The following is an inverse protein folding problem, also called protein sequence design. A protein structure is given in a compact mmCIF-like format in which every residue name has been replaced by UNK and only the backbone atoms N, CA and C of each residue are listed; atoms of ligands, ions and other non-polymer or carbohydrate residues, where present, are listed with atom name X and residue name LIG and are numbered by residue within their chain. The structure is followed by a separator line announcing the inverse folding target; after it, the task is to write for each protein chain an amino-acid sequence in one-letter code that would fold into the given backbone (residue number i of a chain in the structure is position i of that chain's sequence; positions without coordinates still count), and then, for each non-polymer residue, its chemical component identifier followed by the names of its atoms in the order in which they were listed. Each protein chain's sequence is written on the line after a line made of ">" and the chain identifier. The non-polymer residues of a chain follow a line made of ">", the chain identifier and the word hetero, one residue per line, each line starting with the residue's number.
data_IF_027051271738
#
_entry.id   IF_027051271738
#
_cell.length_a   1.000
_cell.length_b   1.000
_cell.length_c   1.000
_cell.angle_alpha   90.00
_cell.angle_beta   90.00
_cell.angle_gamma   90.00
#
_symmetry.space_group_name_H-M   'P 1'
#
loop_
_entity.id
_entity.type
_entity.pdbx_description
1 polymer ?
#
# COMPACT_ATOMS: atom_id res chain seq x y z
N UNK A 1 14.01 -30.93 90.70
CA UNK A 1 13.38 -31.45 89.07
C UNK A 1 12.97 -30.54 88.06
N UNK A 2 13.91 -29.64 87.63
CA UNK A 2 13.71 -28.38 87.00
C UNK A 2 14.56 -28.70 85.49
N UNK A 3 15.29 -29.76 85.16
CA UNK A 3 15.88 -29.62 84.29
C UNK A 3 15.33 -30.34 82.27
N UNK A 4 14.38 -31.44 82.81
CA UNK A 4 13.55 -32.48 82.10
C UNK A 4 12.48 -31.82 81.03
N UNK A 5 11.87 -30.53 82.12
CA UNK A 5 10.98 -30.00 80.85
C UNK A 5 11.14 -28.75 80.13
N UNK A 6 12.31 -28.06 81.06
CA UNK A 6 13.13 -26.63 79.81
C UNK A 6 13.87 -27.39 78.43
N UNK A 7 13.72 -29.16 78.23
CA UNK A 7 14.88 -29.64 77.34
C UNK A 7 13.58 -29.99 76.54
N UNK A 8 12.41 -30.63 76.85
CA UNK A 8 11.29 -30.78 76.09
C UNK A 8 10.94 -29.83 75.49
N UNK A 9 10.55 -28.25 76.32
CA UNK A 9 9.84 -27.29 75.55
C UNK A 9 10.83 -26.69 74.28
N UNK A 10 12.16 -26.77 74.45
CA UNK A 10 12.92 -26.34 73.63
C UNK A 10 13.17 -27.21 72.02
N UNK A 11 12.85 -28.70 72.18
CA UNK A 11 13.07 -29.70 71.23
C UNK A 11 12.15 -29.16 70.61
N UNK A 12 10.10 -29.09 71.64
CA UNK A 12 9.30 -28.88 70.61
C UNK A 12 9.44 -27.88 69.50
N UNK A 13 10.21 -26.38 70.33
CA UNK A 13 9.98 -25.32 69.76
C UNK A 13 10.78 -25.45 68.47
N UNK A 14 11.72 -26.03 68.67
CA UNK A 14 12.79 -26.29 67.31
C UNK A 14 12.38 -27.02 66.39
N UNK A 15 11.99 -28.14 66.75
CA UNK A 15 11.02 -28.80 65.97
C UNK A 15 9.70 -28.19 65.07
N UNK A 16 8.55 -27.16 65.64
CA UNK A 16 7.63 -26.58 64.87
C UNK A 16 8.40 -25.40 64.20
N UNK A 17 9.44 -24.81 64.83
CA UNK A 17 10.22 -23.60 63.81
C UNK A 17 10.62 -24.14 62.59
N UNK A 18 11.25 -25.50 62.65
CA UNK A 18 11.88 -25.82 61.70
C UNK A 18 10.67 -26.46 60.66
N UNK A 19 9.16 -26.66 61.04
CA UNK A 19 8.01 -27.19 60.15
C UNK A 19 7.78 -26.40 59.65
N UNK A 20 7.56 -24.91 60.60
CA UNK A 20 7.39 -23.16 60.03
C UNK A 20 8.51 -23.60 59.07
N UNK A 21 9.28 -23.07 59.14
CA UNK A 21 10.23 -22.80 57.62
C UNK A 21 10.25 -24.10 56.93
N UNK A 22 9.88 -25.26 56.55
CA UNK A 22 10.06 -26.06 55.69
C UNK A 22 8.59 -26.18 55.26
N UNK A 23 7.05 -25.32 55.85
CA UNK A 23 5.96 -25.10 55.37
C UNK A 23 6.66 -23.65 54.22
N UNK A 24 7.10 -22.60 54.38
CA UNK A 24 7.25 -21.37 54.14
C UNK A 24 7.89 -21.99 53.29
N UNK A 25 8.91 -22.31 53.03
CA UNK A 25 9.78 -22.30 51.85
C UNK A 25 9.04 -23.57 50.69
N UNK A 26 7.90 -24.79 51.17
CA UNK A 26 7.18 -25.42 49.97
C UNK A 26 6.00 -24.60 49.42
N UNK A 27 5.91 -23.43 50.94
CA UNK A 27 4.86 -21.98 49.70
C UNK A 27 5.53 -21.51 48.97
N UNK A 28 6.98 -21.14 49.01
CA UNK A 28 7.21 -20.15 48.15
C UNK A 28 7.68 -20.80 46.69
N UNK A 29 8.30 -22.06 47.07
CA UNK A 29 8.12 -23.59 46.03
C UNK A 29 6.97 -23.09 45.10
N UNK A 30 5.85 -23.21 45.31
CA UNK A 30 4.49 -23.27 44.68
C UNK A 30 4.62 -21.90 44.23
N UNK A 31 4.65 -21.28 44.66
CA UNK A 31 3.84 -19.55 44.30
C UNK A 31 5.15 -18.95 42.45
N UNK A 32 6.34 -19.47 42.96
CA UNK A 32 7.75 -19.58 42.18
C UNK A 32 7.06 -20.22 41.03
N UNK A 33 6.67 -21.79 40.92
CA UNK A 33 6.38 -22.71 39.73
C UNK A 33 4.69 -21.95 38.80
N UNK A 34 4.22 -21.47 40.00
CA UNK A 34 2.52 -20.35 39.58
C UNK A 34 3.27 -19.81 38.43
N UNK A 35 4.46 -18.49 39.42
CA UNK A 35 4.60 -17.43 38.38
C UNK A 35 5.19 -18.15 37.16
N UNK A 36 6.29 -18.85 37.15
CA UNK A 36 6.77 -19.82 35.60
C UNK A 36 5.82 -20.18 34.25
N UNK A 37 5.11 -20.74 35.28
CA UNK A 37 3.77 -21.42 34.63
C UNK A 37 2.86 -19.99 34.06
N UNK A 38 2.59 -18.96 34.84
CA UNK A 38 2.06 -18.15 34.32
C UNK A 38 2.86 -17.22 32.89
N UNK A 39 4.33 -17.09 33.17
CA UNK A 39 4.92 -16.87 31.92
C UNK A 39 4.91 -17.66 30.80
N UNK A 40 4.91 -18.59 31.08
CA UNK A 40 5.15 -19.43 29.84
C UNK A 40 3.82 -19.77 29.55
N UNK A 41 2.37 -19.57 30.15
CA UNK A 41 0.97 -19.63 29.61
C UNK A 41 0.94 -18.23 28.72
N UNK A 42 1.84 -17.15 29.13
CA UNK A 42 1.49 -15.09 28.47
C UNK A 42 2.28 -15.42 27.58
N UNK A 43 3.65 -16.31 27.00
CA UNK A 43 4.45 -16.55 25.72
C UNK A 43 3.63 -17.32 25.14
N UNK A 44 3.20 -18.52 25.29
CA UNK A 44 2.14 -19.44 24.31
C UNK A 44 1.13 -18.55 23.90
N UNK A 45 0.29 -17.70 24.65
CA UNK A 45 -0.37 -17.09 23.96
C UNK A 45 0.18 -15.45 23.03
N UNK A 46 1.28 -15.44 23.31
CA UNK A 46 2.12 -14.19 22.56
C UNK A 46 2.42 -15.06 21.10
N UNK A 47 3.02 -16.44 21.50
CA UNK A 47 2.91 -17.28 20.40
C UNK A 47 1.59 -17.47 19.15
N UNK A 48 0.74 -17.73 20.00
CA UNK A 48 -0.58 -18.14 19.00
C UNK A 48 -1.12 -16.62 18.63
N UNK A 49 -1.28 -16.01 19.40
CA UNK A 49 -1.28 -13.98 18.69
C UNK A 49 -0.32 -13.41 17.76
N UNK A 50 0.72 -14.46 17.46
CA UNK A 50 1.82 -14.07 16.36
C UNK A 50 1.82 -15.36 15.70
N UNK A 51 1.21 -16.05 15.45
CA UNK A 51 0.51 -16.94 14.24
C UNK A 51 0.23 -16.59 13.01
N UNK A 52 0.05 -15.66 12.80
CA UNK A 52 0.23 -14.36 11.24
C UNK A 52 1.23 -13.39 11.34
N UNK A 53 2.41 -13.54 11.74
CA UNK A 53 3.71 -12.73 11.17
C UNK A 53 3.82 -13.95 10.26
N UNK A 54 3.64 -14.03 9.09
CA UNK A 54 4.04 -14.24 7.57
C UNK A 54 5.57 -14.16 7.71
N UNK A 55 6.39 -15.00 7.94
CA UNK A 55 7.83 -14.91 8.36
C UNK A 55 8.16 -15.41 6.73
N UNK A 56 8.04 -15.04 6.01
CA UNK A 56 7.79 -14.83 4.27
C UNK A 56 7.77 -13.42 3.33
N UNK A 57 7.83 -12.60 4.11
CA UNK A 57 7.55 -11.79 3.51
C UNK A 57 8.84 -11.15 2.55
N UNK A 58 9.07 -11.38 1.25
CA UNK A 58 9.75 -10.97 0.19
C UNK A 58 9.15 -9.48 0.05
N UNK A 59 8.81 -8.64 0.59
CA UNK A 59 8.08 -7.53 0.89
C UNK A 59 7.29 -6.95 -0.92
N UNK A 60 7.29 -8.66 -1.28
CA UNK A 60 6.20 -8.74 -2.74
C UNK A 60 4.71 -9.78 -2.64
N UNK A 61 3.82 -8.49 -3.15
CA UNK A 61 2.55 -9.88 -2.87
C UNK A 61 2.04 -9.61 -4.05
N UNK A 62 1.67 -11.22 -4.89
CA UNK A 62 1.01 -11.79 -5.76
C UNK A 62 -0.26 -10.95 -6.78
N UNK A 63 -0.74 -10.21 -7.20
CA UNK A 63 -1.83 -10.24 -7.54
C UNK A 63 -2.59 -11.03 -7.73
N UNK A 64 -3.48 -11.34 -6.66
CA UNK A 64 -4.66 -12.21 -6.39
C UNK A 64 -6.16 -11.41 -6.76
N UNK A 65 -6.51 -12.34 -7.94
CA UNK A 65 -8.07 -11.59 -9.20
C UNK A 65 -8.76 -11.33 -7.89
N UNK A 66 -9.57 -10.91 -7.98
CA UNK A 66 -11.15 -10.51 -6.85
C UNK A 66 -11.99 -10.55 -7.80
N UNK A 67 -13.14 -10.87 -8.13
CA UNK A 67 -14.51 -10.78 -8.21
C UNK A 67 -15.63 -9.89 -7.30
N UNK A 68 -16.85 -9.74 -8.18
CA UNK A 68 -18.10 -9.14 -7.40
C UNK A 68 -18.13 -9.82 -6.28
N UNK A 69 -19.07 -11.26 -6.38
CA UNK A 69 -19.18 -12.34 -5.61
C UNK A 69 -18.28 -12.18 -4.18
N UNK A 70 -16.92 -12.36 -4.18
CA UNK A 70 -15.64 -12.74 -3.37
C UNK A 70 -15.68 -11.58 -2.40
N UNK A 71 -15.75 -10.01 -3.16
CA UNK A 71 -15.84 -8.89 -2.33
C UNK A 71 -17.21 -8.56 -1.33
N UNK A 72 -18.27 -9.34 -2.08
CA UNK A 72 -19.27 -9.42 -1.42
C UNK A 72 -19.96 -10.21 0.04
N UNK A 73 -18.76 -11.17 -0.11
CA UNK A 73 -18.88 -12.14 0.69
C UNK A 73 -18.07 -11.88 2.05
N UNK A 74 -16.99 -10.67 1.68
CA UNK A 74 -16.24 -10.37 2.68
C UNK A 74 -16.79 -9.06 3.40
N UNK A 75 -17.73 -8.85 3.11
CA UNK A 75 -19.07 -7.33 3.53
C UNK A 75 -17.61 -5.99 2.77
N UNK A 76 -17.26 -6.21 1.74
CA UNK A 76 -16.55 -5.26 0.76
C UNK A 76 -17.40 -4.49 0.08
N UNK A 77 -16.59 -3.37 -0.66
CA UNK A 77 -16.98 -2.65 -1.89
C UNK A 77 -16.35 -2.74 -2.50
N UNK A 78 -17.12 -2.63 -3.83
CA UNK A 78 -16.28 -3.26 -5.41
C UNK A 78 -16.95 -2.30 -6.88
N UNK A 79 -16.30 -1.86 -7.36
CA UNK A 79 -16.78 -0.98 -8.45
C UNK A 79 -16.69 -1.60 -9.60
N UNK A 80 -17.72 -1.57 -10.33
CA UNK A 80 -17.56 -1.92 -12.28
C UNK A 80 -16.88 -1.50 -13.00
N UNK A 81 -15.82 -0.97 -12.74
CA UNK A 81 -14.73 -0.19 -13.31
C UNK A 81 -14.45 -1.12 -14.72
N UNK A 82 -14.48 -0.76 -16.02
CA UNK A 82 -14.08 -1.21 -16.93
C UNK A 82 -12.61 -1.39 -17.41
N UNK A 83 -12.01 -2.70 -17.49
CA UNK A 83 -10.93 -3.10 -17.52
C UNK A 83 -9.95 -3.10 -18.81
N UNK A 84 -8.68 -2.46 -18.53
CA UNK A 84 -7.95 -1.87 -20.01
C UNK A 84 -6.19 -2.40 -18.88
N UNK A 85 -6.22 -3.29 -20.13
CA UNK A 85 -4.51 -3.64 -20.05
C UNK A 85 -3.46 -3.06 -20.69
N UNK A 86 -2.25 -2.47 -19.91
CA UNK A 86 -1.10 -2.39 -21.03
C UNK A 86 -0.65 -2.60 -21.60
N UNK A 87 -0.53 -3.85 -21.55
CA UNK A 87 0.29 -5.64 -21.92
C UNK A 87 0.29 -5.19 -23.50
N UNK A 88 1.51 -5.11 -24.09
CA UNK A 88 1.89 -5.75 -25.47
C UNK A 88 2.05 -3.89 -26.32
N UNK A 89 0.99 -3.23 -25.66
CA UNK A 89 0.88 -1.49 -26.66
C UNK A 89 1.75 -0.78 -26.21
N UNK A 90 1.40 -1.08 -24.69
CA UNK A 90 1.57 0.59 -23.82
C UNK A 90 2.67 -0.19 -22.66
N UNK A 91 3.87 -0.19 -23.05
CA UNK A 91 4.96 -0.82 -21.82
C UNK A 91 4.91 -0.10 -20.48
N UNK A 92 5.15 1.49 -20.77
CA UNK A 92 5.57 2.26 -20.16
C UNK A 92 3.99 2.99 -19.38
N UNK A 93 2.81 3.15 -19.86
CA UNK A 93 1.97 3.76 -19.72
C UNK A 93 0.81 3.71 -18.48
N UNK A 94 1.26 3.30 -17.50
CA UNK A 94 0.22 2.57 -16.86
C UNK A 94 -0.61 3.47 -16.15
N UNK A 95 -0.51 4.86 -15.91
CA UNK A 95 -1.02 5.88 -15.53
C UNK A 95 -2.02 6.41 -16.54
N UNK A 96 -1.77 6.33 -17.91
CA UNK A 96 -2.67 6.80 -19.02
C UNK A 96 -3.68 5.60 -18.96
N UNK A 97 -3.26 4.55 -19.11
CA UNK A 97 -4.27 3.20 -19.16
C UNK A 97 -5.33 3.33 -17.71
N UNK A 98 -4.79 3.66 -16.93
CA UNK A 98 -5.54 3.75 -15.77
C UNK A 98 -6.51 4.81 -15.58
N UNK A 99 -6.08 6.14 -16.11
CA UNK A 99 -6.90 7.09 -16.48
C UNK A 99 -7.97 7.07 -17.49
N UNK A 100 -7.58 6.42 -18.62
CA UNK A 100 -8.58 6.11 -19.66
C UNK A 100 -10.01 4.43 -18.68
N UNK A 101 -9.59 3.82 -18.37
CA UNK A 101 -10.13 2.68 -17.19
C UNK A 101 -11.33 3.96 -16.53
N UNK A 102 -11.01 5.10 -15.60
CA UNK A 102 -11.12 5.85 -15.10
C UNK A 102 -12.59 6.65 -15.87
N UNK A 103 -11.65 6.97 -17.32
CA UNK A 103 -12.66 8.21 -18.53
C UNK A 103 -14.16 7.17 -18.79
N UNK A 104 -13.57 5.69 -19.27
CA UNK A 104 -14.16 4.82 -19.70
C UNK A 104 -15.54 4.51 -18.45
N UNK A 105 -15.32 4.51 -17.37
CA UNK A 105 -16.42 4.20 -16.22
C UNK A 105 -17.19 5.27 -16.62
N UNK A 106 -17.03 6.89 -16.98
CA UNK A 106 -17.83 7.68 -17.06
C UNK A 106 -18.66 7.89 -18.23
N UNK A 107 -18.09 7.10 -18.95
CA UNK A 107 -18.81 6.47 -20.68
C UNK A 107 -18.31 7.91 -21.76
N UNK A 108 -16.83 8.29 -21.22
CA UNK A 108 -16.32 8.67 -22.48
C UNK A 108 -15.53 8.05 -23.88
N UNK A 109 -15.76 8.25 -24.50
CA UNK A 109 -14.93 7.47 -25.62
C UNK A 109 -13.63 8.24 -26.36
N UNK A 110 -12.83 8.08 -25.09
CA UNK A 110 -10.87 8.01 -25.09
C UNK A 110 -10.48 6.94 -25.41
N UNK A 111 -9.57 6.64 -26.19
CA UNK A 111 -8.54 5.91 -26.21
C UNK A 111 -7.43 5.85 -25.65
N UNK A 112 -7.02 4.86 -25.65
CA UNK A 112 -5.10 5.37 -25.23
C UNK A 112 -4.41 6.08 -25.82
N UNK A 113 -4.64 5.84 -27.19
CA UNK A 113 -3.68 6.67 -28.26
C UNK A 113 -4.52 7.96 -28.44
N UNK A 114 -5.48 8.18 -28.10
CA UNK A 114 -5.97 9.36 -28.13
C UNK A 114 -5.48 10.13 -26.65
N UNK A 115 -5.88 9.85 -25.89
CA UNK A 115 -4.99 9.88 -24.81
C UNK A 115 -4.02 10.30 -24.13
N UNK A 116 -3.14 9.74 -25.12
CA UNK A 116 -1.48 10.22 -25.17
C UNK A 116 -1.00 11.25 -26.23
N UNK A 117 -1.56 11.28 -27.56
CA UNK A 117 -1.82 12.45 -28.47
C UNK A 117 -2.42 13.58 -28.58
N UNK A 118 -3.39 13.68 -27.91
CA UNK A 118 -4.40 14.86 -27.31
C UNK A 118 -4.07 15.91 -26.24
N UNK A 119 -4.02 15.01 -25.20
CA UNK A 119 -4.33 15.52 -24.12
C UNK A 119 -3.11 15.53 -23.04
N UNK A 120 -2.18 14.44 -23.39
CA UNK A 120 -0.74 14.09 -22.21
C UNK A 120 0.22 15.24 -22.64
N UNK A 121 0.83 16.18 -21.67
CA UNK A 121 2.27 16.92 -21.63
C UNK A 121 2.86 15.85 -21.63
N UNK A 122 3.97 15.50 -22.62
CA UNK A 122 5.49 15.23 -22.92
C UNK A 122 6.15 15.72 -22.76
N UNK A 123 7.53 14.64 -22.47
CA UNK A 123 8.78 15.31 -22.72
C UNK A 123 9.92 14.35 -23.09
N UNK A 124 10.86 14.58 -23.88
CA UNK A 124 12.10 13.79 -24.11
C UNK A 124 12.90 13.63 -22.86
N UNK A 125 13.71 12.78 -22.48
CA UNK A 125 15.06 12.69 -21.92
C UNK A 125 16.17 13.02 -22.83
N UNK A 126 17.47 13.75 -22.11
CA UNK A 126 18.08 13.27 -23.71
C UNK A 126 19.21 13.30 -22.88
N UNK A 127 20.38 12.80 -23.70
CA UNK A 127 21.51 12.34 -22.88
C UNK A 127 22.57 13.22 -23.72
N UNK A 128 23.66 13.34 -23.01
CA UNK A 128 24.30 14.70 -23.54
C UNK A 128 26.01 13.12 -23.78
N UNK A 129 26.42 13.22 -24.99
CA UNK A 129 27.09 12.13 -25.44
C UNK A 129 28.35 11.82 -24.99
N UNK A 130 28.92 13.30 -24.79
CA UNK A 130 30.41 13.10 -23.81
C UNK A 130 30.38 12.82 -22.29
N UNK A 131 29.54 13.38 -22.07
CA UNK A 131 29.33 13.22 -20.36
C UNK A 131 28.63 12.00 -19.80
N UNK A 132 27.81 12.06 -20.32
CA UNK A 132 26.60 11.11 -20.45
C UNK A 132 25.47 11.27 -19.27
N UNK A 133 25.37 12.60 -18.94
CA UNK A 133 24.39 13.32 -18.41
C UNK A 133 22.91 13.20 -18.66
N UNK A 134 22.18 12.99 -17.92
CA UNK A 134 20.78 13.18 -17.96
C UNK A 134 19.95 14.54 -18.30
N UNK A 135 19.49 14.82 -18.93
CA UNK A 135 18.28 16.30 -18.57
C UNK A 135 16.49 15.99 -19.62
N UNK A 136 16.02 16.44 -18.64
CA UNK A 136 14.37 16.74 -19.02
C UNK A 136 14.29 17.23 -17.76
N UNK A 137 12.66 17.36 -18.11
CA UNK A 137 11.50 18.50 -17.12
C UNK A 137 11.57 17.42 -15.98
N UNK A 138 10.70 17.89 -14.96
CA UNK A 138 10.01 17.23 -13.88
C UNK A 138 8.57 16.16 -14.59
N UNK A 139 8.86 15.13 -13.97
CA UNK A 139 7.50 14.03 -13.72
C UNK A 139 6.47 14.87 -13.51
N UNK A 140 6.32 15.48 -12.47
CA UNK A 140 5.28 17.08 -12.46
C UNK A 140 4.67 18.17 -13.05
N UNK A 141 5.59 18.04 -14.56
CA UNK A 141 5.39 18.52 -15.34
C UNK A 141 4.82 18.03 -16.46
N UNK A 142 5.39 16.86 -17.04
CA UNK A 142 5.11 16.25 -18.35
C UNK A 142 5.34 14.59 -17.95
N UNK A 143 4.88 13.97 -19.03
CA UNK A 143 5.90 12.38 -18.91
C UNK A 143 6.62 12.55 -19.56
N UNK A 144 7.76 11.78 -19.03
CA UNK A 144 8.84 11.45 -19.51
C UNK A 144 9.27 10.48 -20.72
N UNK A 145 9.68 10.51 -21.79
CA UNK A 145 9.69 9.75 -23.11
C UNK A 145 8.34 9.60 -22.92
N UNK A 146 8.41 8.22 -24.04
CA UNK A 146 7.35 7.45 -24.93
C UNK A 146 6.35 6.34 -23.96
N UNK A 147 5.05 6.94 -23.65
CA UNK A 147 4.53 5.61 -23.46
C UNK A 147 4.18 4.37 -23.82
N UNK A 148 4.80 4.48 -25.37
CA UNK A 148 4.13 3.08 -26.11
C UNK A 148 6.09 3.11 -26.23
N UNK A 149 6.76 3.18 -25.36
CA UNK A 149 8.40 3.03 -25.82
C UNK A 149 8.52 2.12 -24.19
N UNK A 150 9.13 1.27 -24.22
CA UNK A 150 9.95 0.60 -23.42
C UNK A 150 11.22 1.46 -22.38
N UNK A 151 11.56 2.55 -23.02
CA UNK A 151 12.27 3.32 -22.64
C UNK A 151 11.82 4.62 -22.14
N UNK A 152 10.19 4.40 -21.75
CA UNK A 152 9.86 6.02 -21.16
C UNK A 152 9.60 5.10 -19.36
N UNK A 153 9.77 6.52 -18.88
CA UNK A 153 9.61 6.79 -17.18
C UNK A 153 7.63 6.45 -16.62
N UNK A 154 7.50 7.83 -16.77
CA UNK A 154 6.45 8.02 -16.30
C UNK A 154 5.95 9.51 -15.79
N UNK A 155 5.10 9.76 -15.60
CA UNK A 155 4.72 11.25 -14.83
C UNK A 155 3.67 10.88 -13.43
N UNK A 156 3.92 12.07 -12.98
CA UNK A 156 3.55 12.25 -11.23
C UNK A 156 1.71 12.64 -11.35
N UNK A 157 1.28 13.04 -10.57
CA UNK A 157 -0.64 12.88 -10.13
C UNK A 157 -1.08 14.53 -11.38
N UNK A 158 -0.11 15.37 -10.85
CA UNK A 158 -0.50 16.56 -11.75
C UNK A 158 -0.58 16.56 -13.02
N UNK A 159 0.33 15.86 -13.79
CA UNK A 159 0.57 15.61 -15.01
C UNK A 159 -0.95 14.87 -15.39
N UNK A 160 -1.64 13.57 -14.59
CA UNK A 160 -2.77 13.09 -15.28
C UNK A 160 -4.13 14.31 -14.84
N UNK A 161 -3.75 15.02 -13.75
CA UNK A 161 -4.83 16.21 -13.54
C UNK A 161 -4.79 16.94 -14.58
N UNK A 162 -3.82 17.38 -15.05
CA UNK A 162 -4.11 17.94 -16.33
C UNK A 162 -4.85 17.75 -17.18
N UNK A 163 -3.83 16.51 -17.65
CA UNK A 163 -4.41 15.71 -19.03
C UNK A 163 -5.88 15.19 -19.02
N UNK A 164 -6.22 14.82 -18.17
CA UNK A 164 -8.07 14.47 -17.55
C UNK A 164 -9.24 15.70 -17.56
N UNK A 165 -8.74 16.84 -17.57
CA UNK A 165 -9.27 18.09 -17.15
C UNK A 165 -9.23 18.82 -18.82
N UNK A 166 -8.30 18.46 -19.26
CA UNK A 166 -8.40 18.81 -20.67
C UNK A 166 -9.13 18.07 -21.40
N UNK A 167 -9.55 16.90 -21.24
CA UNK A 167 -10.07 15.34 -21.70
C UNK A 167 -11.96 15.71 -21.62
N UNK A 168 -12.17 16.10 -20.25
CA UNK A 168 -13.40 15.56 -20.00
C UNK A 168 -14.18 17.75 -19.94
N UNK A 169 -13.33 18.46 -20.05
CA UNK A 169 -13.47 19.93 -20.16
C UNK A 169 -14.48 20.06 -19.10
N UNK A 170 -15.93 20.47 -19.17
CA UNK A 170 -16.55 21.53 -18.25
C UNK A 170 -17.28 20.01 -17.29
N UNK A 171 -17.52 19.12 -17.69
CA UNK A 171 -18.46 17.82 -17.45
C UNK A 171 -17.76 17.14 -16.50
N UNK A 172 -16.73 17.04 -15.80
CA UNK A 172 -16.04 16.84 -14.73
C UNK A 172 -15.01 17.62 -14.44
N UNK A 173 -14.62 17.25 -12.94
CA UNK A 173 -13.24 18.05 -12.65
C UNK A 173 -12.28 17.33 -12.08
N UNK A 174 -11.13 16.65 -12.68
CA UNK A 174 -9.92 16.03 -11.86
C UNK A 174 -9.38 17.25 -10.97
N UNK A 175 -9.22 16.04 -9.50
CA UNK A 175 -8.21 17.08 -9.09
C UNK A 175 -7.15 15.76 -7.95
N UNK A 176 -6.17 16.83 -8.25
CA UNK A 176 -4.92 16.25 -7.09
C UNK A 176 -5.41 15.81 -5.70
N UNK A 177 -5.78 14.52 -5.11
CA UNK A 177 -5.91 14.25 -3.51
C UNK A 177 -4.46 13.76 -3.09
N UNK A 178 -3.77 14.18 -3.46
CA UNK A 178 -2.14 13.69 -2.88
C UNK A 178 -2.20 13.87 -1.58
N UNK A 179 -1.30 13.15 -0.76
CA UNK A 179 -1.20 13.22 0.96
C UNK A 179 -2.61 12.57 1.90
N UNK A 180 -4.11 12.48 0.82
CA UNK A 180 -5.21 11.88 1.38
C UNK A 180 -4.79 10.61 1.79
N UNK A 181 -5.14 10.14 3.11
CA UNK A 181 -5.20 8.24 3.53
C UNK A 181 -6.07 7.95 2.79
N UNK A 182 -5.41 6.22 2.48
CA UNK A 182 -6.12 5.57 1.64
C UNK A 182 -7.44 5.00 2.10
N UNK A 183 -7.64 4.76 3.04
CA UNK A 183 -9.06 4.93 3.79
C UNK A 183 -10.04 5.87 3.54
N UNK A 184 -9.44 7.48 3.49
CA UNK A 184 -10.49 8.30 3.65
C UNK A 184 -10.43 8.69 2.38
N UNK A 185 -9.96 7.70 1.38
CA UNK A 185 -10.04 7.75 -0.27
C UNK A 185 -11.63 7.12 -0.32
N UNK A 186 -11.00 5.94 0.09
CA UNK A 186 -12.29 4.95 -0.03
C UNK A 186 -13.33 5.46 0.35
N UNK A 187 -13.50 6.12 1.72
CA UNK A 187 -14.76 6.60 2.24
C UNK A 187 -15.42 7.57 1.55
N UNK A 188 -14.61 8.85 1.15
CA UNK A 188 -14.20 9.91 0.33
C UNK A 188 -15.15 9.49 -1.07
N UNK A 189 -14.98 8.73 -1.64
CA UNK A 189 -14.54 8.54 -3.65
C UNK A 189 -15.33 7.00 -3.63
N UNK A 190 -14.71 6.25 -3.46
CA UNK A 190 -14.98 4.86 -3.81
C UNK A 190 -16.15 4.53 -3.25
N UNK A 191 -16.43 3.99 -2.14
CA UNK A 191 -17.90 4.04 -1.75
C UNK A 191 -19.41 5.49 -2.17
N UNK A 192 -18.66 6.21 -3.02
CA UNK A 192 -19.84 7.42 -3.96
C UNK A 192 -19.35 6.79 -5.39
N UNK A 193 -18.96 5.97 -5.56
CA UNK A 193 -19.41 5.50 -7.31
C UNK A 193 -18.15 6.15 -7.61
N UNK A 194 -16.80 6.66 -7.22
CA UNK A 194 -15.65 7.38 -8.13
C UNK A 194 -14.46 6.39 -7.49
N UNK A 195 -13.99 6.10 -8.84
CA UNK A 195 -13.04 5.30 -8.72
C UNK A 195 -11.76 6.51 -8.71
N UNK A 196 -10.11 5.83 -7.90
CA UNK A 196 -9.29 6.67 -7.83
C UNK A 196 -8.30 6.22 -8.44
N UNK A 197 -7.49 7.23 -9.39
CA UNK A 197 -5.68 6.75 -9.65
C UNK A 197 -5.16 6.83 -8.34
N UNK A 198 -4.03 5.98 -7.97
CA UNK A 198 -3.32 5.46 -7.09
C UNK A 198 -1.73 5.45 -7.82
N UNK A 199 -0.76 5.54 -7.08
CA UNK A 199 0.67 4.99 -7.11
C UNK A 199 0.97 4.35 -6.38
N UNK A 200 1.48 3.63 -6.86
CA UNK A 200 1.98 2.34 -5.80
C UNK A 200 3.80 1.83 -6.29
N UNK A 201 3.86 0.76 -6.18
CA UNK A 201 4.75 0.00 -6.92
C UNK A 201 4.80 -1.30 -7.60
N UNK A 202 5.25 -1.62 -8.95
CA UNK A 202 5.01 -2.71 -9.98
C UNK A 202 4.94 -3.89 -9.03
N UNK A 203 3.94 -4.94 -9.04
CA UNK A 203 3.53 -6.12 -7.98
C UNK A 203 3.49 -5.83 -6.43
N UNK A 204 3.58 -4.63 -6.22
CA UNK A 204 3.86 -3.94 -4.51
C UNK A 204 5.11 -4.34 -4.28
N UNK A 205 6.58 -4.65 -5.01
CA UNK A 205 7.47 -4.64 -4.38
C UNK A 205 8.23 -3.25 -3.67
N UNK A 206 9.36 -3.86 -3.55
CA UNK A 206 10.29 -2.45 -2.61
C UNK A 206 10.70 -1.22 -4.11
N UNK A 207 10.17 -0.43 -3.91
CA UNK A 207 10.95 0.71 -4.86
C UNK A 207 12.03 1.06 -5.14
N UNK A 208 12.97 0.94 -5.65
CA UNK A 208 14.87 1.37 -5.56
C UNK A 208 15.17 2.70 -6.35
N UNK A 209 15.85 3.23 -6.19
CA UNK A 209 16.71 4.54 -6.75
C UNK A 209 16.74 3.99 -8.67
N UNK A 210 16.37 4.86 -9.13
CA UNK A 210 16.51 4.88 -10.77
C UNK A 210 17.03 5.62 -11.29
N UNK A 211 16.99 6.34 -12.28
CA UNK A 211 17.79 7.05 -13.19
C UNK A 211 17.56 8.72 -13.04
N UNK A 212 18.92 9.07 -12.82
CA UNK A 212 18.69 10.29 -12.41
C UNK A 212 18.98 11.57 -13.26
N UNK A 213 18.28 12.76 -13.60
CA UNK A 213 18.83 13.70 -14.40
C UNK A 213 18.72 15.26 -13.67
N UNK A 214 19.59 16.22 -14.47
CA UNK A 214 18.95 17.61 -14.12
C UNK A 214 17.69 17.91 -15.03
N UNK A 215 17.03 18.84 -13.87
CA UNK A 215 15.65 19.94 -14.42
C UNK A 215 15.67 20.38 -15.38
N UNK A 216 15.92 20.92 -16.71
CA UNK A 216 16.11 21.91 -17.13
C UNK A 216 15.53 23.35 -17.08
N UNK A 217 14.56 23.39 -16.05
CA UNK A 217 14.13 24.87 -15.53
C UNK A 217 14.58 25.41 -14.27
N UNK A 218 15.39 24.31 -13.46
CA UNK A 218 15.99 24.81 -12.63
C UNK A 218 17.88 24.76 -12.30
N UNK A 219 17.94 23.44 -13.23
CA UNK A 219 19.59 23.20 -13.22
C UNK A 219 19.60 21.72 -11.48
N UNK A 220 18.06 21.77 -10.99
CA UNK A 220 18.59 20.98 -10.01
C UNK A 220 18.60 19.44 -10.06
N UNK A 221 18.59 18.32 -9.35
CA UNK A 221 19.25 16.76 -9.35
C UNK A 221 17.69 16.24 -9.00
N UNK A 222 17.14 15.54 -10.30
CA UNK A 222 15.93 14.88 -10.10
C UNK A 222 16.30 13.22 -9.95
N UNK A 223 16.16 12.56 -8.94
CA UNK A 223 15.82 11.11 -9.07
C UNK A 223 14.60 10.70 -9.42
N UNK A 224 14.97 9.46 -10.30
CA UNK A 224 13.68 8.59 -10.82
C UNK A 224 13.30 7.42 -9.01
N UNK A 225 12.07 7.53 -9.07
CA UNK A 225 11.71 5.90 -8.30
C UNK A 225 11.44 4.76 -9.21
N UNK A 226 12.20 4.35 -9.47
CA UNK A 226 12.96 3.12 -10.06
C UNK A 226 11.16 2.04 -9.10
N UNK A 227 10.49 0.95 -10.64
CA UNK A 227 9.44 0.17 -9.80
C UNK A 227 8.33 1.00 -10.06
N UNK A 228 7.95 2.46 -10.18
CA UNK A 228 6.76 3.02 -10.50
C UNK A 228 5.85 2.67 -10.82
N UNK A 229 4.39 2.72 -10.30
CA UNK A 229 3.17 2.05 -10.79
C UNK A 229 1.76 2.72 -10.63
N UNK A 230 0.63 3.07 -11.26
CA UNK A 230 0.09 3.12 -11.40
C UNK A 230 -1.37 2.35 -11.84
N UNK A 231 -2.40 2.59 -10.51
CA UNK A 231 -3.33 1.38 -10.88
C UNK A 231 -4.84 2.27 -10.29
N UNK A 232 -6.08 2.06 -10.74
CA UNK A 232 -7.59 2.33 -10.13
C UNK A 232 -8.08 1.33 -8.96
N UNK A 233 -7.75 2.59 -8.08
CA UNK A 233 -8.27 1.76 -6.54
C UNK A 233 -9.99 1.71 -7.00
N UNK A 234 -10.51 0.81 -6.79
CA UNK A 234 -12.26 0.21 -7.23
C UNK A 234 -12.76 -0.29 -5.95
N UNK A 235 -12.33 -0.62 -4.80
CA UNK A 235 -13.08 -1.37 -3.90
C UNK A 235 -12.21 -1.26 -2.46
N UNK A 236 -12.41 -2.09 -1.55
CA UNK A 236 -11.91 -2.35 -0.40
C UNK A 236 -12.79 -3.42 0.55
N UNK A 237 -12.03 -4.14 1.59
CA UNK A 237 -13.18 -4.61 2.62
C UNK A 237 -12.29 -4.62 3.88
N UNK A 238 -12.31 -5.03 4.94
CA UNK A 238 -11.61 -4.87 5.95
C UNK A 238 -9.77 -4.83 6.18
N UNK A 239 -9.10 -6.22 4.87
CA UNK A 239 -7.82 -6.01 4.99
C UNK A 239 -7.32 -6.01 3.40
N UNK A 240 -8.00 -6.07 2.50
CA UNK A 240 -7.48 -5.06 1.34
C UNK A 240 -8.16 -4.41 0.79
N UNK A 241 -7.46 -3.69 -0.46
CA UNK A 241 -7.86 -2.97 -1.30
C UNK A 241 -7.96 -3.66 -2.37
N UNK A 242 -8.79 -3.32 -3.11
CA UNK A 242 -9.15 -4.01 -4.72
C UNK A 242 -8.26 -2.66 -5.86
N UNK A 243 -8.06 -3.03 -6.72
CA UNK A 243 -7.69 -2.51 -7.77
C UNK A 243 -7.97 -3.14 -9.11
N UNK A 244 -8.06 -2.33 -10.23
CA UNK A 244 -7.97 -2.80 -11.69
C UNK A 244 -6.52 -2.29 -11.92
N UNK A 245 -6.06 -3.26 -11.68
CA UNK A 245 -3.94 -3.28 -12.33
C UNK A 245 -3.79 -3.04 -13.52
N UNK A 246 -3.51 -2.04 -14.88
CA UNK A 246 -3.17 -2.38 -15.70
C UNK A 246 -1.83 -3.32 -16.51
N UNK A 247 -0.78 -3.48 -15.38
CA UNK A 247 0.24 -4.47 -15.62
C UNK A 247 -0.07 -6.04 -15.95
N UNK A 248 0.72 -6.30 -16.79
CA UNK A 248 0.33 -7.96 -17.49
C UNK A 248 -0.91 -8.40 -16.96
N UNK A 249 -1.57 -7.48 -17.96
CA UNK A 249 -3.12 -8.00 -17.64
C UNK A 249 -3.59 -8.75 -16.48
N UNK A 250 -3.48 -8.20 -15.72
CA UNK A 250 -3.50 -8.24 -14.02
C UNK A 250 -5.08 -8.58 -13.78
N UNK A 251 -5.82 -7.71 -14.46
CA UNK A 251 -7.27 -7.12 -14.09
C UNK A 251 -7.84 -6.88 -12.76
N UNK A 252 -9.03 -7.13 -11.91
CA UNK A 252 -9.20 -6.71 -11.22
C UNK A 252 -8.62 -7.70 -9.88
N UNK A 253 -7.83 -6.89 -8.86
CA UNK A 253 -7.24 -7.49 -8.09
C UNK A 253 -7.11 -6.82 -6.74
N UNK A 254 -6.77 -7.50 -5.75
CA UNK A 254 -6.69 -7.54 -4.25
C UNK A 254 -5.23 -7.16 -3.70
N UNK A 255 -4.99 -6.70 -2.44
CA UNK A 255 -3.36 -6.15 -2.23
C UNK A 255 -3.81 -5.90 -0.48
N UNK A 256 -3.20 -6.77 0.55
CA UNK A 256 -3.27 -6.55 1.51
C UNK A 256 -3.10 -4.78 1.67
N UNK A 257 -3.98 -4.11 2.70
CA UNK A 257 -3.63 -2.51 2.67
C UNK A 257 -2.61 -2.71 3.40
N UNK A 258 -1.94 -2.93 4.42
CA UNK A 258 -0.79 -2.59 4.86
C UNK A 258 0.18 -2.17 3.74
N UNK A 259 0.62 -3.21 3.12
CA UNK A 259 2.20 -3.32 2.16
C UNK A 259 1.21 -2.09 1.13
N UNK A 260 0.03 -1.81 0.69
CA UNK A 260 -0.68 -0.91 -0.52
C UNK A 260 0.31 0.32 0.21
N UNK A 261 -0.31 0.98 1.56
CA UNK A 261 -0.57 1.51 2.22
C UNK A 261 1.61 2.10 1.87
N UNK A 262 2.32 1.04 2.32
CA UNK A 262 3.46 1.49 2.21
C UNK A 262 4.21 2.03 0.86
N UNK A 263 3.62 1.27 -0.29
CA UNK A 263 4.36 1.30 -1.34
C UNK A 263 3.96 2.92 -1.96
N UNK A 264 2.88 3.29 -1.82
CA UNK A 264 1.97 4.49 -1.99
C UNK A 264 2.98 5.32 -0.97
N UNK A 265 3.52 5.46 -0.05
CA UNK A 265 4.23 5.87 0.52
C UNK A 265 5.30 6.60 0.01
N UNK A 266 6.18 5.21 -0.20
CA UNK A 266 7.56 5.29 -1.00
C UNK A 266 7.29 5.67 -2.28
N UNK A 267 6.06 6.11 -2.99
CA UNK A 267 5.63 7.39 -4.07
C UNK A 267 5.06 8.40 -3.66
N UNK A 268 5.09 9.12 -2.50
CA UNK A 268 4.99 10.54 -2.07
C UNK A 268 3.38 10.26 -2.39
N UNK A 269 2.59 9.32 -1.81
CA UNK A 269 1.80 9.24 -1.24
C UNK A 269 0.25 10.30 -2.53
N UNK A 270 0.60 9.71 -3.90
CA UNK A 270 0.10 10.33 -4.63
C UNK A 270 -1.10 9.71 -4.73
N UNK A 271 -2.61 10.38 -5.34
CA UNK A 271 -4.00 10.10 -5.87
C UNK A 271 -4.45 10.77 -6.65
N UNK A 272 -5.32 10.69 -7.57
CA UNK A 272 -6.00 11.55 -8.13
C UNK A 272 -7.61 11.02 -8.34
N UNK A 273 -8.49 11.84 -8.15
CA UNK A 273 -9.84 11.72 -8.67
C UNK A 273 -10.24 11.88 -9.82
N UNK A 274 -11.36 12.03 -9.97
CA UNK A 274 -12.41 12.71 -11.66
C UNK A 274 -13.36 12.50 -10.62
N UNK A 275 -14.25 13.66 -10.59
CA UNK A 275 -15.74 13.62 -10.46
C UNK A 275 -16.39 14.86 -11.20
N UNK A 276 -17.62 13.68 -11.80
CA UNK A 276 -18.50 14.49 -12.74
C UNK A 276 -18.92 16.01 -12.17
N UNK A 277 -19.36 16.66 -12.87
CA UNK A 277 -19.94 17.83 -12.37
C UNK A 277 -21.54 17.92 -12.42
N UNK A 278 -21.95 16.94 -13.18
CA UNK A 278 -23.26 16.45 -12.78
C UNK A 278 -23.30 15.06 -12.59
N UNK A 279 -24.21 14.82 -11.27
CA UNK A 279 -24.43 13.20 -10.86
C UNK A 279 -25.32 12.80 -11.58
N UNK A 280 -25.29 12.44 -12.97
CA UNK A 280 -25.82 11.52 -13.39
C UNK A 280 -26.37 10.24 -12.07
N UNK A 281 -27.79 11.03 -12.34
CA UNK A 281 -28.81 9.70 -11.04
C UNK A 281 -28.93 8.54 -12.01
#
# INVERSE_FOLDING_TARGET
>A
MKNKHVSLYIYFKKKRFILLVSIVSFVITILVVIGVVLIAMGLFHQEDSMSTLNLGNTGIEKAETVNQKEAEESNGFLLDVPYLSQEGEYPTACEIVSAVMVLSYYGYDVSVDDFIDDYLPQADIFVDTETGLLTSTSPTQAFIGDPRSSGGYGCYAPVIVSALNNAVGNTALAMDTTNTDIDTLVDNYVKRNIPVLLWASINLAPTSVGDSWILEDTGEWFTWTAGEHCMVLVGADQNYYYFNDPYNSNGTVKYHKNLVTKRWEELGKQSVVLVPTAISK
#
